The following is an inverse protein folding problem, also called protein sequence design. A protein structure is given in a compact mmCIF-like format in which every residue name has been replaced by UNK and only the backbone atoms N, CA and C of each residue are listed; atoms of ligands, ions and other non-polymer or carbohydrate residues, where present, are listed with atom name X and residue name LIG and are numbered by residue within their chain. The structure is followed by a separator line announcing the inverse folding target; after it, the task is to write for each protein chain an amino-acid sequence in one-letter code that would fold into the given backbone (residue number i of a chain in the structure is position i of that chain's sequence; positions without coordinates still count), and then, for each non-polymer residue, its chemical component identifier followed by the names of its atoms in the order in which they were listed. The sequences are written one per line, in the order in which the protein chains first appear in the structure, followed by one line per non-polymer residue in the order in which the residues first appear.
data_IF_989760802327
#
_entry.id   IF_989760802327
#
_cell.length_a   1.000
_cell.length_b   1.000
_cell.length_c   1.000
_cell.angle_alpha   90.00
_cell.angle_beta   90.00
_cell.angle_gamma   90.00
#
_symmetry.space_group_name_H-M   'P 1'
#
loop_
_entity.id
_entity.type
_entity.pdbx_description
1 polymer ?
#
# COMPACT_ATOMS: atom_id res chain seq x y z
N UNK A 1 4.83 11.27 3.38
CA UNK A 1 4.51 11.33 1.77
C UNK A 1 3.00 10.67 1.29
N UNK A 2 2.15 11.45 0.36
CA UNK A 2 1.04 10.64 0.09
C UNK A 2 1.09 10.08 -1.28
N UNK A 3 1.13 9.24 -2.00
CA UNK A 3 0.60 8.22 -3.21
C UNK A 3 -0.58 7.99 -3.75
N UNK A 4 -0.93 8.18 -4.82
CA UNK A 4 -2.29 7.53 -5.33
C UNK A 4 -1.95 7.17 -6.78
N UNK A 5 -3.24 6.04 -7.38
CA UNK A 5 -2.89 6.04 -8.75
C UNK A 5 -4.57 5.47 -8.81
N UNK A 6 -4.83 5.36 -9.92
CA UNK A 6 -6.31 4.90 -10.16
C UNK A 6 -7.19 5.67 -10.05
N UNK A 7 -8.70 5.17 -10.33
CA UNK A 7 -9.89 5.66 -10.20
C UNK A 7 -10.36 6.53 -9.10
N UNK A 8 -11.22 7.97 -8.85
CA UNK A 8 -11.23 8.20 -7.39
C UNK A 8 -12.92 7.53 -7.46
N UNK A 9 -13.35 7.13 -8.55
CA UNK A 9 -14.69 6.50 -8.07
C UNK A 9 -14.96 5.65 -7.08
N UNK A 10 -15.92 5.39 -6.35
CA UNK A 10 -15.97 4.57 -5.61
C UNK A 10 -16.42 2.98 -6.29
N UNK A 11 -15.70 2.07 -5.52
CA UNK A 11 -15.74 0.51 -6.11
C UNK A 11 -15.11 0.25 -7.24
N UNK A 12 -13.84 1.09 -7.61
CA UNK A 12 -13.14 1.00 -9.19
C UNK A 12 -11.33 0.61 -8.50
N UNK A 13 -11.17 0.59 -9.73
CA UNK A 13 -9.45 -0.26 -9.26
C UNK A 13 -8.83 1.27 -8.58
N UNK A 14 -7.96 1.05 -7.59
CA UNK A 14 -7.45 1.84 -7.06
C UNK A 14 -5.85 2.05 -6.50
N UNK A 15 -4.96 2.36 -5.97
CA UNK A 15 -4.00 2.27 -5.25
C UNK A 15 -3.72 3.80 -4.37
N UNK A 16 -3.25 3.41 -2.98
CA UNK A 16 -2.73 4.56 -2.49
C UNK A 16 -1.69 4.03 -1.76
N UNK A 17 -0.93 4.67 -1.09
CA UNK A 17 0.32 4.80 -0.30
C UNK A 17 0.40 6.06 0.69
N UNK A 18 0.40 5.95 2.20
CA UNK A 18 1.37 6.88 2.92
C UNK A 18 2.57 6.43 3.64
N UNK A 19 3.59 7.17 3.00
CA UNK A 19 4.77 6.83 3.99
C UNK A 19 5.00 8.12 4.61
N UNK A 20 5.13 7.32 6.06
CA UNK A 20 5.87 8.15 7.04
C UNK A 20 7.56 8.09 7.07
N UNK A 21 8.55 9.04 8.02
CA UNK A 21 9.76 8.58 8.57
C UNK A 21 10.20 7.26 8.82
N UNK A 22 9.33 6.44 9.55
CA UNK A 22 9.56 5.45 9.77
C UNK A 22 8.50 4.07 9.61
N UNK A 23 7.41 4.22 8.07
CA UNK A 23 6.45 3.15 8.14
C UNK A 23 5.99 3.64 6.84
N UNK A 24 5.52 2.22 6.15
CA UNK A 24 4.73 2.66 4.90
C UNK A 24 3.70 2.05 5.05
N UNK A 25 2.27 2.50 5.34
CA UNK A 25 0.72 1.96 4.56
C UNK A 25 0.86 1.77 3.03
N UNK A 26 -0.23 0.61 2.62
CA UNK A 26 -0.12 0.59 1.13
C UNK A 26 -1.74 0.02 1.01
N UNK A 27 -2.24 0.21 0.19
CA UNK A 27 -3.58 -0.11 -0.33
C UNK A 27 -3.36 -0.73 -1.42
N UNK A 28 -3.92 -1.65 -2.01
CA UNK A 28 -4.17 -2.13 -3.36
C UNK A 28 -5.26 -2.78 -3.89
N UNK A 29 -6.18 -2.55 -4.74
CA UNK A 29 -7.12 -3.43 -5.17
C UNK A 29 -7.19 -3.66 -7.11
N UNK A 30 -5.68 -3.08 -7.55
CA UNK A 30 -5.99 -2.79 -8.77
C UNK A 30 -6.45 -3.97 -10.13
N UNK A 31 -6.64 -4.86 -8.74
CA UNK A 31 -6.79 -6.58 -9.90
C UNK A 31 -8.37 -6.69 -9.86
N UNK A 32 -8.72 -7.68 -10.57
CA UNK A 32 -10.13 -8.21 -10.70
C UNK A 32 -11.44 -7.21 -10.67
N UNK A 33 -10.84 -5.79 -11.37
CA UNK A 33 -11.79 -4.99 -11.24
C UNK A 33 -12.31 -4.33 -10.00
N UNK A 34 -10.82 -4.23 -8.73
CA UNK A 34 -11.11 -3.67 -7.70
C UNK A 34 -11.87 -4.48 -6.70
N UNK A 35 -11.80 -5.71 -6.99
CA UNK A 35 -12.97 -6.50 -6.06
C UNK A 35 -11.70 -7.09 -5.13
N UNK A 36 -10.55 -7.70 -5.32
CA UNK A 36 -9.52 -8.22 -4.23
C UNK A 36 -8.78 -7.12 -3.74
N UNK A 37 -8.62 -7.09 -2.18
CA UNK A 37 -8.06 -6.26 -1.76
C UNK A 37 -6.47 -6.59 -1.49
N UNK A 38 -5.32 -5.93 -1.39
CA UNK A 38 -4.10 -6.42 -0.69
C UNK A 38 -3.93 -5.04 -0.09
N UNK A 39 -3.51 -5.24 1.42
CA UNK A 39 -2.78 -4.16 2.46
C UNK A 39 -2.16 -4.48 2.94
N UNK A 40 -0.79 -3.60 3.68
CA UNK A 40 0.58 -3.70 3.39
C UNK A 40 0.85 -2.33 5.00
N UNK A 41 0.90 -2.98 6.16
CA UNK A 41 2.10 -2.52 6.82
C UNK A 41 2.96 -2.94 6.93
N UNK A 42 4.25 -1.56 6.89
CA UNK A 42 5.65 -2.12 7.05
C UNK A 42 6.33 -1.25 7.73
N UNK A 43 6.41 -1.39 8.77
CA UNK A 43 7.16 -1.13 10.01
C UNK A 43 9.06 -0.90 9.32
N UNK A 44 9.94 0.41 9.13
CA UNK A 44 11.07 0.25 8.59
C UNK A 44 11.95 -0.18 9.70
N UNK A 45 11.96 0.46 10.99
CA UNK A 45 12.74 -0.18 12.51
C UNK A 45 12.32 -1.39 12.88
N UNK A 46 11.50 -2.10 12.33
CA UNK A 46 11.17 -3.84 12.68
C UNK A 46 10.84 -4.38 11.14
N UNK A 47 11.52 -4.45 10.40
CA UNK A 47 11.61 -5.15 9.16
C UNK A 47 12.06 -6.06 9.31
N UNK A 48 11.27 -7.34 8.62
CA UNK A 48 11.11 -8.62 9.11
C UNK A 48 12.56 -9.00 7.72
N UNK A 49 13.78 -9.38 8.32
CA UNK A 49 14.32 -9.69 7.25
C UNK A 49 15.52 -8.58 6.41
N UNK A 50 14.96 -7.66 7.32
CA UNK A 50 16.24 -6.47 7.30
C UNK A 50 17.39 -6.50 7.43
N UNK A 51 17.84 -7.54 8.40
CA UNK A 51 19.28 -7.95 8.63
C UNK A 51 19.52 -9.31 8.41
N UNK A 52 19.29 -10.07 7.43
CA UNK A 52 19.42 -11.31 6.61
C UNK A 52 20.40 -11.11 5.59
N UNK A 53 21.12 -9.67 5.07
CA UNK A 53 21.96 -9.89 4.11
C UNK A 53 23.32 -8.54 4.42
#
# INVERSE_FOLDING_TARGET
RFGWAGSLDRQRPQYFRVQGPTFLLEYDNSRNGGTHIHSVWRDFEQDFGYHLL
#
